data_IF_531174783499
#
_entry.id   IF_531174783499
#
_cell.length_a   1.000
_cell.length_b   1.000
_cell.length_c   1.000
_cell.angle_alpha   90.00
_cell.angle_beta   90.00
_cell.angle_gamma   90.00
#
_symmetry.space_group_name_H-M   'P 1'
#
loop_
_entity.id
_entity.type
_entity.pdbx_description
1 polymer ?
#
# COMPACT_ATOMS: atom_id res chain seq x y z
N UNK A 1 -3.15 13.21 2.40
CA UNK A 1 -2.24 11.86 1.71
C UNK A 1 -1.78 12.10 0.27
N UNK A 2 -2.54 11.97 -0.60
CA UNK A 2 -2.34 12.00 -1.99
C UNK A 2 -1.57 13.12 -2.49
N UNK A 3 -1.74 14.84 -2.27
CA UNK A 3 -0.55 15.60 -2.34
C UNK A 3 0.64 15.94 -1.95
N UNK A 4 0.44 15.42 -0.62
CA UNK A 4 1.83 15.06 0.46
C UNK A 4 2.61 13.70 -0.56
N UNK A 5 1.92 12.47 -0.75
CA UNK A 5 2.90 12.00 -1.13
C UNK A 5 3.80 12.34 -2.70
N UNK A 6 2.73 12.44 -3.64
CA UNK A 6 3.37 13.41 -4.87
C UNK A 6 4.26 14.01 -4.87
N UNK A 7 3.80 15.44 -3.50
CA UNK A 7 5.12 16.45 -3.36
C UNK A 7 6.15 15.95 -2.82
N UNK A 8 6.48 15.14 -2.31
CA UNK A 8 7.39 14.29 -1.77
C UNK A 8 7.64 15.11 0.07
N UNK A 9 6.53 15.31 0.40
CA UNK A 9 6.00 16.27 1.95
C UNK A 9 5.84 15.42 2.63
N UNK A 10 6.34 15.48 4.19
CA UNK A 10 6.57 14.92 5.22
C UNK A 10 4.68 14.20 5.14
N UNK A 11 4.60 13.17 5.69
CA UNK A 11 2.90 12.70 5.80
C UNK A 11 2.25 13.53 7.49
N UNK A 12 1.56 14.09 7.60
CA UNK A 12 0.91 14.53 8.48
C UNK A 12 -0.49 13.37 9.21
N UNK A 13 -0.72 13.12 10.40
CA UNK A 13 -2.06 12.17 10.53
C UNK A 13 -2.96 12.68 9.69
N UNK A 14 -3.73 11.85 9.33
CA UNK A 14 -5.29 12.35 9.21
C UNK A 14 -5.95 13.35 10.10
N UNK A 15 -6.37 14.70 9.68
CA UNK A 15 -7.59 15.38 10.46
C UNK A 15 -8.92 14.18 11.49
N UNK A 16 -9.29 13.95 12.80
CA UNK A 16 -9.89 12.91 12.97
C UNK A 16 -11.37 12.84 12.08
N UNK A 17 -12.07 13.96 12.06
CA UNK A 17 -13.00 14.09 11.10
C UNK A 17 -12.82 13.01 9.75
N UNK A 18 -11.76 12.92 9.08
CA UNK A 18 -11.20 11.66 8.03
C UNK A 18 -10.43 10.96 8.18
N UNK A 19 -10.90 10.40 9.07
CA UNK A 19 -10.26 9.46 10.33
C UNK A 19 -11.55 8.23 9.14
N UNK A 20 -10.68 7.25 9.17
CA UNK A 20 -11.96 6.02 8.32
C UNK A 20 -12.35 5.21 10.44
N UNK A 21 -13.63 5.25 9.72
CA UNK A 21 -14.39 4.59 11.27
C UNK A 21 -14.41 3.29 11.08
N UNK A 22 -13.97 2.38 10.18
CA UNK A 22 -14.28 0.79 10.03
C UNK A 22 -13.43 0.26 8.78
N UNK A 23 -13.29 -1.17 8.40
CA UNK A 23 -12.18 -0.90 7.48
C UNK A 23 -13.02 -0.77 5.99
N UNK A 24 -14.27 -1.04 5.93
CA UNK A 24 -14.65 -0.73 4.87
C UNK A 24 -14.50 0.90 4.24
N UNK A 25 -14.42 1.53 5.19
CA UNK A 25 -13.94 3.24 5.02
C UNK A 25 -12.46 2.94 4.58
N UNK A 26 -11.55 2.38 5.32
CA UNK A 26 -10.29 2.08 5.36
C UNK A 26 -9.62 2.00 3.54
N UNK A 27 -10.19 0.44 3.52
CA UNK A 27 -10.24 0.02 1.82
C UNK A 27 -10.86 1.32 0.77
N UNK A 28 -12.20 1.96 1.03
CA UNK A 28 -12.06 2.57 0.12
C UNK A 28 -10.96 4.04 -0.05
N UNK A 29 -10.65 4.23 1.13
CA UNK A 29 -9.70 5.52 1.39
C UNK A 29 -8.38 4.94 0.43
N UNK A 30 -8.51 3.64 0.33
CA UNK A 30 -6.74 2.82 -0.01
C UNK A 30 -6.96 3.11 -2.09
N UNK A 31 -8.42 2.73 -2.21
CA UNK A 31 -8.63 2.44 -3.48
C UNK A 31 -9.03 4.57 -4.50
N UNK A 32 -9.33 4.98 -3.44
CA UNK A 32 -9.35 6.49 -4.17
C UNK A 32 -8.02 7.01 -4.05
N UNK A 33 -7.18 6.73 -2.99
CA UNK A 33 -5.76 7.13 -2.82
C UNK A 33 -4.90 6.31 -4.54
N UNK A 34 -5.21 4.96 -4.80
CA UNK A 34 -4.99 4.75 -6.14
C UNK A 34 -5.77 5.59 -7.45
N UNK A 35 -6.87 5.57 -7.20
CA UNK A 35 -7.45 6.42 -8.49
C UNK A 35 -7.15 7.73 -8.30
N UNK A 36 -6.75 8.76 -7.79
CA UNK A 36 -5.82 9.35 -7.60
C UNK A 36 -4.37 9.82 -8.25
N UNK A 37 -3.96 8.40 -7.93
CA UNK A 37 -2.75 8.60 -8.56
C UNK A 37 -2.02 8.12 -9.36
N UNK A 38 -3.57 8.04 -10.53
CA UNK A 38 -3.43 7.25 -11.58
C UNK A 38 -3.91 8.42 -13.02
N UNK A 39 -3.25 8.09 -13.71
CA UNK A 39 -3.85 9.22 -14.88
C UNK A 39 -4.12 8.30 -16.30
N UNK A 40 -5.59 7.73 -15.58
CA UNK A 40 -6.31 6.72 -16.08
C UNK A 40 -6.86 5.40 -15.38
N UNK A 41 -7.14 4.05 -15.62
CA UNK A 41 -7.47 2.93 -14.72
C UNK A 41 -6.10 2.70 -14.36
N UNK A 42 -6.22 2.34 -12.62
CA UNK A 42 -5.12 2.16 -12.27
C UNK A 42 -4.40 0.65 -12.55
N UNK A 43 -3.11 1.12 -13.05
CA UNK A 43 -2.45 0.12 -13.26
C UNK A 43 -2.04 -1.04 -11.87
N UNK A 44 -2.51 -1.97 -11.62
CA UNK A 44 -2.49 -2.74 -10.61
C UNK A 44 -1.26 -4.17 -11.20
N UNK A 45 -0.52 -4.23 -10.42
CA UNK A 45 1.11 -5.44 -10.81
C UNK A 45 0.31 -6.70 -9.92
N UNK A 46 0.10 -6.50 -8.44
CA UNK A 46 -0.46 -6.92 -7.88
C UNK A 46 -1.10 -6.70 -6.40
N UNK A 47 -0.98 -7.50 -5.59
CA UNK A 47 -1.40 -7.43 -3.92
C UNK A 47 -0.22 -7.94 -3.35
N UNK A 48 -0.29 -6.77 -1.62
CA UNK A 48 0.78 -7.68 -0.61
C UNK A 48 -0.30 -7.41 0.62
N UNK A 49 0.14 -8.21 1.62
CA UNK A 49 -0.05 -8.97 2.84
C UNK A 49 0.39 -8.42 3.78
N UNK A 50 -0.04 -7.74 4.67
CA UNK A 50 1.33 -6.97 6.01
C UNK A 50 0.36 -7.34 6.81
N UNK A 51 1.16 -7.06 8.10
CA UNK A 51 0.21 -7.30 9.73
C UNK A 51 0.29 -8.90 10.10
N UNK A 52 1.20 -9.57 9.24
CA UNK A 52 0.82 -11.55 8.86
C UNK A 52 1.27 -11.89 10.46
N UNK A 53 2.11 -11.23 11.08
CA UNK A 53 1.86 -12.01 12.38
C UNK A 53 1.07 -11.69 13.57
N UNK A 54 1.61 -12.22 14.74
CA UNK A 54 0.11 -11.88 15.87
C UNK A 54 0.61 -11.09 16.86
N UNK A 55 2.21 -11.36 16.69
CA UNK A 55 2.89 -10.14 17.50
C UNK A 55 2.52 -8.50 16.90
N UNK A 56 2.64 -8.65 15.98
CA UNK A 56 2.78 -7.25 15.10
C UNK A 56 0.84 -6.63 14.97
N UNK A 57 0.43 -7.83 14.72
CA UNK A 57 -1.37 -7.79 15.07
C UNK A 57 -2.03 -7.04 16.08
N UNK A 58 -1.32 -7.74 17.18
CA UNK A 58 -1.71 -7.33 18.82
C UNK A 58 -0.66 -5.75 18.92
N UNK A 59 0.32 -5.24 18.54
CA UNK A 59 0.96 -4.21 18.67
C UNK A 59 0.15 -3.38 17.73
N UNK A 60 -0.57 -3.33 16.48
CA UNK A 60 -0.93 -2.50 15.82
C UNK A 60 -3.05 -2.56 15.86
N UNK A 61 -3.46 -2.80 17.09
CA UNK A 61 -4.47 -3.45 17.68
C UNK A 61 -5.88 -4.04 15.82
N UNK A 62 -4.83 -4.97 15.60
CA UNK A 62 -5.97 -5.11 14.31
C UNK A 62 -5.61 -7.21 14.73
N UNK A 63 -7.06 -7.45 14.52
CA UNK A 63 -7.41 -8.86 14.68
C UNK A 63 -6.89 -9.64 13.18
N UNK A 64 -6.51 -9.00 12.41
CA UNK A 64 -6.39 -9.31 11.07
C UNK A 64 -5.49 -9.15 10.26
N UNK A 65 -4.90 -9.77 9.24
CA UNK A 65 -3.72 -8.95 8.24
C UNK A 65 -4.45 -7.92 7.67
N UNK A 66 -3.39 -6.90 6.45
CA UNK A 66 -4.09 -5.98 6.33
C UNK A 66 -3.86 -6.36 4.15
N UNK A 67 -4.72 -6.15 3.91
CA UNK A 67 -4.61 -5.93 1.62
C UNK A 67 -3.61 -4.68 1.77
N UNK A 68 -2.64 -4.68 0.79
CA UNK A 68 -2.51 -3.54 -0.31
C UNK A 68 -2.43 -3.84 -1.57
N UNK A 69 -2.56 -2.74 -2.35
CA UNK A 69 -2.03 -3.08 -3.81
C UNK A 69 -1.21 -2.40 -4.23
N UNK A 70 -0.01 -3.23 -5.15
CA UNK A 70 1.20 -2.73 -5.80
C UNK A 70 0.54 -2.56 -7.04
N UNK A 71 1.14 -1.01 -7.33
CA UNK A 71 0.72 -0.12 -8.81
C UNK A 71 2.31 -0.63 -9.81
N UNK A 72 1.44 -0.90 -10.73
CA UNK A 72 2.36 -1.40 -11.96
C UNK A 72 3.45 -0.69 -12.30
N UNK A 73 3.72 0.63 -11.70
CA UNK A 73 5.06 1.58 -11.91
C UNK A 73 5.73 1.32 -10.84
N UNK A 74 5.63 0.52 -10.18
CA UNK A 74 6.33 0.40 -8.57
C UNK A 74 6.65 -1.00 -8.42
N UNK A 75 7.03 -1.40 -9.50
CA UNK A 75 7.66 -2.63 -10.07
C UNK A 75 8.90 -3.02 -10.64
N UNK A 76 10.52 -3.44 -9.93
CA UNK A 76 11.69 -3.11 -10.70
C UNK A 76 12.25 -4.87 -10.81
N UNK A 77 12.90 -4.76 -11.93
CA UNK A 77 13.43 -6.05 -12.18
C UNK A 77 14.74 -6.20 -11.61
N UNK A 78 15.30 -7.34 -11.13
CA UNK A 78 16.57 -7.38 -10.50
C UNK A 78 17.87 -7.21 -11.40
N UNK A 79 18.93 -7.01 -11.62
CA UNK A 79 19.31 -5.55 -10.26
C UNK A 79 18.72 -4.36 -10.50
N UNK A 80 18.20 -3.65 -9.54
CA UNK A 80 17.18 -2.29 -9.43
C UNK A 80 18.30 -1.77 -8.59
N UNK A 81 18.46 -0.48 -9.02
CA UNK A 81 19.30 1.06 -8.21
C UNK A 81 18.52 2.09 -8.33
N UNK A 82 18.01 2.51 -7.15
CA UNK A 82 16.62 3.42 -7.16
C UNK A 82 17.10 4.34 -5.85
N UNK A 83 16.79 5.95 -6.18
CA UNK A 83 17.24 6.93 -5.68
C UNK A 83 16.21 6.88 -4.20
N UNK A 84 16.88 7.03 -3.60
CA UNK A 84 16.61 7.21 -1.95
C UNK A 84 15.74 8.70 -1.74
N UNK A 85 15.96 9.73 -2.68
CA UNK A 85 14.75 10.68 -3.27
C UNK A 85 13.53 10.65 -3.56
N UNK A 86 13.29 9.31 -4.23
CA UNK A 86 12.47 8.86 -4.41
C UNK A 86 11.17 8.15 -3.42
N UNK A 87 11.53 8.05 -2.21
CA UNK A 87 10.85 7.56 -1.43
C UNK A 87 10.93 8.85 -0.08
N UNK A 88 9.48 8.74 0.93
CA UNK A 88 9.67 9.19 2.56
C UNK A 88 10.12 8.55 3.48
N UNK A 89 9.99 7.39 3.73
CA UNK A 89 10.29 6.61 5.06
C UNK A 89 10.60 5.38 4.87
N UNK A 90 11.84 5.19 4.36
CA UNK A 90 11.96 3.57 3.31
C UNK A 90 12.47 2.62 5.09
N UNK A 91 11.72 1.65 4.66
CA UNK A 91 11.67 0.19 5.22
C UNK A 91 12.13 -0.99 4.39
N UNK A 92 13.13 -1.94 4.48
CA UNK A 92 12.93 -2.85 3.55
C UNK A 92 12.73 -4.15 4.31
N UNK A 93 11.64 -4.88 3.59
CA UNK A 93 10.96 -6.11 3.75
C UNK A 93 11.61 -7.55 2.94
N UNK A 94 12.00 -8.23 3.77
CA UNK A 94 12.15 -9.88 3.31
C UNK A 94 11.04 -10.31 2.88
N UNK A 95 10.35 -10.50 1.61
CA UNK A 95 9.11 -11.62 1.43
C UNK A 95 9.01 -12.28 0.11
N UNK A 96 8.16 -13.14 0.46
CA UNK A 96 8.20 -14.41 -0.52
C UNK A 96 6.66 -14.06 -1.64
N UNK A 97 7.11 -13.57 -3.35
CA UNK A 97 6.10 -13.76 -3.60
C UNK A 97 5.56 -14.36 -4.68
N UNK A 98 4.40 -14.52 -4.88
CA UNK A 98 3.88 -15.74 -5.64
C UNK A 98 3.12 -14.92 -7.31
N UNK A 99 3.55 -15.53 -8.38
CA UNK A 99 2.62 -15.29 -9.54
C UNK A 99 1.35 -16.34 -9.52
N UNK A 100 0.07 -15.77 -10.25
CA UNK A 100 -0.98 -16.27 -10.17
C UNK A 100 -1.28 -16.90 -11.75
N UNK A 101 -1.02 -18.35 -12.13
CA UNK A 101 -1.43 -18.79 -13.61
C UNK A 101 -2.77 -18.28 -14.17
N UNK A 102 -3.68 -18.66 -12.89
CA UNK A 102 -5.25 -18.00 -13.23
C UNK A 102 -5.76 -17.16 -12.40
N UNK A 103 -7.05 -16.72 -12.63
CA UNK A 103 -7.52 -15.99 -11.37
C UNK A 103 -7.99 -16.86 -9.95
N UNK A 104 -7.86 -16.28 -9.27
CA UNK A 104 -8.50 -16.63 -7.73
C UNK A 104 -10.28 -16.04 -8.01
N UNK A 105 -11.15 -17.44 -8.49
CA UNK A 105 -12.83 -17.17 -8.44
C UNK A 105 -12.77 -17.72 -7.12
N UNK A 106 -13.63 -17.20 -5.97
CA UNK A 106 -14.36 -18.16 -4.91
C UNK A 106 -14.96 -19.25 -5.55
#
# INVERSE_FOLDING_TARGET
FHTAHRDGKRYEGAPVEYRPKNLEEAYAAQDRFLELSSTGSPSVAGYKIAVTSQVIQQLVGLAHPCLGTIRGGSVHASPARLAESGFHHVAVECEIAFTLKNHLVP
#
